data_IF_840809088659
#
_entry.id   IF_840809088659
#
_cell.length_a   1.000
_cell.length_b   1.000
_cell.length_c   1.000
_cell.angle_alpha   90.00
_cell.angle_beta   90.00
_cell.angle_gamma   90.00
#
_symmetry.space_group_name_H-M   'P 1'
#
loop_
_entity.id
_entity.type
_entity.pdbx_description
1 polymer ?
#
# COMPACT_ATOMS: atom_id res chain seq x y z
N UNK A 1 26.59 10.25 -15.61
CA UNK A 1 26.26 9.32 -16.30
C UNK A 1 24.60 8.75 -15.31
N UNK A 2 23.23 8.65 -15.59
CA UNK A 2 22.12 8.20 -15.26
C UNK A 2 22.11 7.38 -14.22
N UNK A 3 22.81 6.38 -14.42
CA UNK A 3 23.08 5.36 -13.24
C UNK A 3 23.88 5.50 -12.43
N UNK A 4 24.04 6.58 -12.19
CA UNK A 4 25.21 7.17 -10.87
C UNK A 4 24.31 8.08 -10.33
N UNK A 5 23.33 8.43 -10.61
CA UNK A 5 22.47 10.17 -9.76
C UNK A 5 21.52 9.21 -8.98
N UNK A 6 21.99 9.97 -7.53
CA UNK A 6 20.98 9.69 -6.84
C UNK A 6 19.76 8.93 -6.47
N UNK A 7 18.84 9.56 -7.24
CA UNK A 7 17.58 9.82 -7.62
C UNK A 7 17.25 8.14 -8.21
N UNK A 8 17.74 7.67 -9.40
CA UNK A 8 17.69 6.42 -9.90
C UNK A 8 17.84 5.53 -8.76
N UNK A 9 19.55 5.77 -8.23
CA UNK A 9 19.62 5.00 -7.03
C UNK A 9 18.35 4.53 -5.76
N UNK A 10 17.77 5.57 -5.45
CA UNK A 10 16.75 5.68 -4.72
C UNK A 10 15.60 4.82 -5.07
N UNK A 11 15.68 4.79 -6.11
CA UNK A 11 14.01 3.95 -7.00
C UNK A 11 14.61 3.20 -6.81
N UNK A 12 15.71 2.44 -7.42
CA UNK A 12 16.27 0.75 -6.89
C UNK A 12 16.21 0.74 -5.81
N UNK A 13 16.31 1.28 -4.86
CA UNK A 13 15.95 0.56 -3.60
C UNK A 13 15.06 0.57 -3.57
N UNK A 14 13.83 1.62 -3.41
CA UNK A 14 12.63 1.00 -3.25
C UNK A 14 12.04 0.13 -4.17
N UNK A 15 12.63 0.03 -5.67
CA UNK A 15 11.70 -1.66 -6.54
C UNK A 15 11.94 -1.86 -5.28
N UNK A 16 13.71 -2.83 -5.10
CA UNK A 16 13.43 -3.96 -4.42
C UNK A 16 12.97 -3.94 -3.09
N UNK A 17 13.01 -2.83 -2.74
CA UNK A 17 12.32 -3.21 -1.26
C UNK A 17 11.28 -3.86 -1.28
N UNK A 18 10.10 -2.99 -2.36
CA UNK A 18 8.80 -3.71 -2.96
C UNK A 18 8.51 -4.96 -3.58
N UNK A 19 9.91 -5.51 -4.56
CA UNK A 19 9.99 -6.72 -4.58
C UNK A 19 10.12 -7.74 -3.73
N UNK A 20 10.82 -7.72 -2.70
CA UNK A 20 11.16 -8.40 -1.47
C UNK A 20 9.88 -8.44 -0.79
N UNK A 21 9.28 -7.29 -0.53
CA UNK A 21 8.02 -7.18 0.63
C UNK A 21 6.60 -8.13 -0.30
N UNK A 22 6.57 -7.73 -1.50
CA UNK A 22 5.81 -8.30 -1.95
C UNK A 22 5.93 -9.96 -1.94
N UNK A 23 7.23 -10.21 -2.48
CA UNK A 23 7.76 -11.92 -1.99
C UNK A 23 7.50 -12.43 -0.48
N UNK A 24 7.90 -11.91 0.01
CA UNK A 24 7.56 -12.27 1.56
C UNK A 24 6.07 -12.61 1.67
N UNK A 25 5.39 -11.50 1.18
CA UNK A 25 3.63 -11.35 1.62
C UNK A 25 3.51 -12.44 0.90
N UNK A 26 3.40 -12.94 -0.49
CA UNK A 26 2.80 -13.78 -1.18
C UNK A 26 3.51 -15.24 -0.19
N UNK A 27 4.09 -15.60 -0.13
CA UNK A 27 5.00 -16.63 0.80
C UNK A 27 4.05 -16.93 1.66
N UNK A 28 4.24 -16.03 3.03
CA UNK A 28 3.83 -15.93 4.03
C UNK A 28 2.34 -15.71 4.41
N UNK A 29 1.80 -15.14 3.99
CA UNK A 29 -0.03 -14.87 3.95
C UNK A 29 -0.80 -15.55 2.75
N UNK A 30 0.27 -16.60 1.85
CA UNK A 30 -0.14 -17.11 0.17
C UNK A 30 -1.20 -15.69 -0.55
N UNK A 31 -0.85 -14.77 -0.30
CA UNK A 31 -2.04 -13.69 -0.53
C UNK A 31 -0.98 -12.47 -1.90
N UNK A 32 -1.11 -12.17 -3.12
CA UNK A 32 -0.12 -11.22 -3.60
C UNK A 32 -0.72 -9.67 -2.65
N UNK A 33 0.08 -9.07 -2.41
CA UNK A 33 -0.10 -7.71 -1.61
C UNK A 33 1.05 -6.56 -2.28
N UNK A 34 0.78 -5.84 -3.33
CA UNK A 34 1.15 -4.82 -4.10
C UNK A 34 1.81 -3.85 -3.08
N UNK A 35 2.63 -3.01 -3.29
CA UNK A 35 2.89 -2.08 -2.89
C UNK A 35 1.81 -1.05 -2.60
N UNK A 36 1.44 -0.92 -3.42
CA UNK A 36 -0.16 -0.21 -3.59
C UNK A 36 -0.94 -0.42 -2.79
N UNK A 37 -1.17 -1.72 -2.78
CA UNK A 37 -2.02 -1.97 -1.73
C UNK A 37 -1.83 -2.00 -0.07
N UNK A 38 -0.48 -2.02 -0.47
CA UNK A 38 0.11 -1.74 1.52
C UNK A 38 0.11 0.21 1.61
N UNK A 39 0.32 0.67 1.02
CA UNK A 39 0.10 2.29 1.25
C UNK A 39 -1.26 2.68 1.21
N UNK A 40 -2.42 2.27 0.60
CA UNK A 40 -3.85 2.43 0.92
C UNK A 40 -4.33 2.13 1.86
N UNK A 41 -4.00 0.45 2.70
CA UNK A 41 -3.81 -0.34 3.67
C UNK A 41 -3.81 0.84 5.00
N UNK A 42 -2.43 0.97 4.76
CA UNK A 42 -1.42 2.25 5.93
C UNK A 42 -2.50 3.18 6.16
N UNK A 43 -2.54 4.13 4.98
CA UNK A 43 -3.77 5.28 5.29
C UNK A 43 -5.03 5.14 5.78
N UNK A 44 -5.14 4.26 5.49
CA UNK A 44 -6.81 3.59 5.81
C UNK A 44 -6.50 3.65 7.36
N UNK A 45 -5.76 2.76 7.85
CA UNK A 45 -5.53 2.47 9.49
C UNK A 45 -5.06 3.69 9.96
N UNK A 46 -4.79 4.49 9.67
CA UNK A 46 -3.96 5.92 10.20
C UNK A 46 -5.04 7.03 10.46
N UNK A 47 -5.86 6.94 9.64
CA UNK A 47 -6.85 8.23 9.60
C UNK A 47 -8.03 7.50 9.85
N UNK A 48 -8.42 8.36 11.39
CA UNK A 48 -10.05 7.96 12.12
C UNK A 48 -11.27 8.39 11.17
N UNK A 49 -10.93 9.57 10.42
CA UNK A 49 -12.22 9.80 9.80
C UNK A 49 -12.39 9.33 8.73
N UNK A 50 -13.73 9.51 8.24
CA UNK A 50 -14.03 8.58 6.88
C UNK A 50 -13.39 9.11 5.78
N UNK A 51 -12.97 7.89 4.74
CA UNK A 51 -11.84 8.32 3.73
C UNK A 51 -12.67 8.12 2.55
N UNK A 52 -12.38 9.23 1.22
CA UNK A 52 -13.16 8.87 0.32
C UNK A 52 -12.20 8.55 -0.92
N UNK A 53 -12.38 8.11 -2.13
CA UNK A 53 -11.63 8.29 -2.59
C UNK A 53 -10.39 9.32 -3.33
N UNK A 54 -11.23 10.23 -3.50
CA UNK A 54 -10.58 11.43 -3.62
C UNK A 54 -9.56 12.03 -2.80
N UNK A 55 -9.64 11.23 -1.60
CA UNK A 55 -8.68 11.54 -0.48
C UNK A 55 -7.67 11.58 -0.53
N UNK A 56 -7.35 9.94 -1.10
CA UNK A 56 -6.40 8.68 -1.92
C UNK A 56 -5.96 9.53 -3.12
N UNK A 57 -6.62 9.87 -4.28
CA UNK A 57 -6.20 10.52 -5.48
C UNK A 57 -5.32 11.83 -5.04
N UNK A 58 -5.38 12.54 -4.31
CA UNK A 58 -5.53 13.62 -3.76
C UNK A 58 -3.93 13.71 -2.68
N UNK A 59 -4.00 12.04 -1.73
CA UNK A 59 -2.71 12.02 -0.73
C UNK A 59 -1.35 11.59 -1.88
N UNK A 60 -1.65 10.77 -3.11
CA UNK A 60 -1.09 9.65 -3.35
C UNK A 60 -0.52 10.68 -4.60
N UNK A 61 -0.64 11.50 -4.93
CA UNK A 61 -0.30 12.89 -6.74
C UNK A 61 -0.39 11.94 -7.84
N UNK A 62 -1.13 10.63 -7.40
CA UNK A 62 -1.33 9.57 -9.04
C UNK A 62 -2.63 9.95 -9.42
N UNK A 63 -2.83 8.61 -10.95
CA UNK A 63 -3.80 9.20 -11.75
C UNK A 63 -5.00 8.73 -11.07
N UNK A 64 -6.25 9.05 -11.10
CA UNK A 64 -7.66 8.82 -10.76
C UNK A 64 -8.04 7.18 -11.11
N UNK A 65 -7.12 7.20 -12.55
CA UNK A 65 -7.61 5.94 -13.25
C UNK A 65 -6.64 4.75 -12.21
N UNK A 66 -5.27 5.09 -12.04
CA UNK A 66 -4.82 4.11 -10.84
C UNK A 66 -5.51 3.84 -9.63
N UNK A 67 -5.61 5.13 -9.02
CA UNK A 67 -6.51 4.62 -7.88
C UNK A 67 -7.64 3.85 -8.23
N UNK A 68 -8.55 3.70 -9.64
CA UNK A 68 -10.13 3.33 -9.11
C UNK A 68 -9.34 1.83 -9.13
N UNK A 69 -8.42 1.60 -10.40
CA UNK A 69 -7.81 -0.16 -10.75
C UNK A 69 -7.53 -0.30 -9.29
N UNK A 70 -7.03 0.32 -8.90
CA UNK A 70 -6.02 -0.46 -7.20
C UNK A 70 -7.64 -0.88 -6.33
N UNK A 71 -8.16 0.46 -6.17
CA UNK A 71 -9.45 0.03 -5.28
C UNK A 71 -10.44 -0.91 -5.01
N UNK A 72 -10.40 -1.55 -6.96
CA UNK A 72 -11.11 -2.10 -7.60
C UNK A 72 -10.99 -3.70 -7.15
N UNK A 73 -9.27 -3.77 -7.93
CA UNK A 73 -9.00 -4.76 -7.19
C UNK A 73 -8.66 -5.44 -5.92
N UNK A 74 -8.65 -4.24 -4.84
CA UNK A 74 -8.45 -4.83 -3.50
C UNK A 74 -10.25 -5.30 -2.70
N UNK A 75 -10.96 -4.70 -3.30
CA UNK A 75 -12.47 -4.87 -3.03
C UNK A 75 -12.89 -6.59 -3.37
N UNK A 76 -12.55 -6.45 -4.86
CA UNK A 76 -12.68 -7.75 -5.17
C UNK A 76 -11.98 -8.95 -4.01
N UNK A 77 -10.93 -8.60 -3.75
CA UNK A 77 -9.77 -9.69 -3.07
C UNK A 77 -10.81 -9.68 -1.36
N UNK A 78 -11.25 -8.67 -1.20
CA UNK A 78 -11.95 -8.81 0.14
C UNK A 78 -11.14 -7.60 1.30
N UNK A 79 -10.26 -7.40 0.66
CA UNK A 79 -9.34 -5.86 1.50
C UNK A 79 -10.13 -5.04 1.88
N UNK A 80 -11.00 -4.26 1.62
CA UNK A 80 -11.84 -3.17 1.63
C UNK A 80 -13.21 -2.96 1.06
N UNK A 81 -14.22 -2.37 1.26
CA UNK A 81 -15.21 -2.30 0.99
C UNK A 81 -15.72 -0.77 0.36
N UNK A 82 -16.42 -0.42 -0.21
CA UNK A 82 -16.80 0.65 -0.96
C UNK A 82 -18.15 0.65 -0.62
N UNK A 83 -18.09 2.12 0.55
CA UNK A 83 -20.05 2.10 0.51
C UNK A 83 -20.19 3.57 0.15
N UNK A 84 -21.60 3.75 -0.49
CA UNK A 84 -22.11 4.76 -0.78
C UNK A 84 -22.22 5.74 0.45
N UNK A 85 -22.27 7.11 0.51
CA UNK A 85 -22.64 8.03 1.57
C UNK A 85 -23.58 8.87 1.32
N UNK A 86 -24.85 8.64 1.85
CA UNK A 86 -25.67 9.63 2.18
C UNK A 86 -26.55 8.82 0.46
N UNK A 87 -26.96 9.83 -0.36
CA UNK A 87 -27.87 9.64 -1.27
C UNK A 87 -26.96 9.69 -2.68
N UNK A 88 -25.39 9.76 -2.59
CA UNK A 88 -24.73 10.96 -3.48
C UNK A 88 -23.67 9.35 -4.25
N UNK A 89 -24.09 8.16 -5.06
CA UNK A 89 -23.99 7.29 -5.57
C UNK A 89 -22.58 7.43 -5.78
N UNK A 90 -22.02 8.91 -6.56
CA UNK A 90 -20.62 9.24 -7.11
C UNK A 90 -19.45 9.21 -5.61
N UNK A 91 -20.01 9.97 -4.32
CA UNK A 91 -19.33 9.68 -3.26
C UNK A 91 -19.29 8.04 -2.30
N UNK A 92 -18.29 7.46 -2.40
CA UNK A 92 -17.73 5.97 -1.92
C UNK A 92 -16.71 6.30 -0.81
N UNK A 93 -17.22 6.10 0.28
CA UNK A 93 -16.32 5.83 1.61
C UNK A 93 -15.43 4.45 1.30
N UNK A 94 -14.14 4.61 1.60
CA UNK A 94 -13.95 3.29 1.55
C UNK A 94 -13.47 2.89 3.15
N UNK A 95 -13.85 1.65 2.75
CA UNK A 95 -13.53 1.23 4.49
C UNK A 95 -12.84 -0.40 4.80
N UNK A 96 -11.92 -0.22 5.33
CA UNK A 96 -11.20 -1.66 5.43
C UNK A 96 -11.45 -2.59 6.09
N UNK A 97 -11.78 -3.83 5.73
CA UNK A 97 -12.36 -5.06 6.24
C UNK A 97 -11.61 -5.64 7.27
N UNK A 98 -11.74 -6.86 8.12
CA UNK A 98 -11.90 -7.24 9.27
C UNK A 98 -10.25 -8.38 8.22
N UNK A 99 -10.15 -8.30 7.35
CA UNK A 99 -9.64 -9.30 6.58
C UNK A 99 -8.70 -8.23 6.08
N UNK A 100 -8.70 -6.96 5.47
CA UNK A 100 -7.81 -5.99 5.43
C UNK A 100 -6.85 -5.56 6.66
N UNK A 101 -7.58 -5.73 7.51
CA UNK A 101 -6.72 -5.61 9.18
C UNK A 101 -5.65 -6.11 9.29
N UNK A 102 -6.30 -7.87 9.04
CA UNK A 102 -5.51 -8.85 9.60
C UNK A 102 -4.07 -8.86 8.44
N UNK A 103 -4.51 -8.33 7.34
CA UNK A 103 -3.31 -8.32 6.47
C UNK A 103 -1.99 -7.15 6.86
N UNK A 104 -2.99 -6.14 6.85
CA UNK A 104 -2.02 -4.58 7.37
C UNK A 104 -1.05 -5.52 8.40
N UNK A 105 -1.55 -6.02 9.94
CA UNK A 105 -0.64 -6.31 10.76
C UNK A 105 0.15 -7.41 10.11
N UNK A 106 0.15 -7.93 9.57
CA UNK A 106 1.09 -8.85 9.11
C UNK A 106 2.41 -8.32 7.99
N UNK A 107 1.82 -7.67 7.09
CA UNK A 107 2.50 -7.12 6.05
C UNK A 107 3.30 -6.00 6.79
N UNK A 108 3.31 -5.46 7.71
CA UNK A 108 3.65 -4.36 8.69
C UNK A 108 4.96 -5.20 9.35
N UNK A 109 4.70 -6.30 9.89
CA UNK A 109 5.53 -6.54 10.46
C UNK A 109 6.21 -7.16 9.45
N UNK A 110 6.65 -7.83 8.12
CA UNK A 110 7.48 -7.75 7.58
C UNK A 110 8.29 -7.08 6.60
N UNK A 111 7.33 -5.54 6.22
CA UNK A 111 7.99 -4.51 5.87
C UNK A 111 9.31 -3.84 7.12
N UNK A 112 8.73 -4.23 8.52
CA UNK A 112 9.64 -3.80 9.65
C UNK A 112 10.72 -4.83 9.40
N UNK A 113 10.78 -5.96 9.29
CA UNK A 113 12.06 -7.08 8.98
C UNK A 113 12.52 -6.29 8.02
N UNK A 114 12.01 -6.29 7.03
CA UNK A 114 12.70 -6.14 5.47
C UNK A 114 13.78 -4.34 5.87
N UNK A 115 12.96 -3.30 6.53
CA UNK A 115 13.66 -1.97 6.53
C UNK A 115 14.71 -2.30 7.53
N UNK A 116 14.36 -3.33 8.71
CA UNK A 116 15.34 -3.07 9.26
C UNK A 116 16.97 -3.80 9.30
N UNK A 117 16.59 -4.78 8.31
CA UNK A 117 17.40 -5.41 7.59
C UNK A 117 18.11 -4.42 6.53
N UNK A 118 17.47 -3.49 5.91
CA UNK A 118 18.27 -2.60 5.25
C UNK A 118 19.38 -1.69 6.22
N UNK A 119 18.54 -1.04 6.93
CA UNK A 119 19.73 -0.20 7.78
C UNK A 119 20.42 -0.95 8.32
N UNK A 120 20.73 -2.01 8.96
CA UNK A 120 21.43 -2.76 9.31
C UNK A 120 23.02 -2.77 7.95
N UNK A 121 22.20 -3.64 6.96
CA UNK A 121 23.16 -3.05 5.58
C UNK A 121 23.91 -1.75 5.70
N UNK A 122 23.24 -0.52 5.71
CA UNK A 122 23.66 0.72 5.91
C UNK A 122 25.03 1.07 6.91
N UNK A 123 24.52 0.84 8.08
CA UNK A 123 25.22 0.84 9.03
C UNK A 123 26.52 0.34 9.79
N UNK A 124 26.68 -1.05 9.19
CA UNK A 124 27.92 -1.58 9.37
C UNK A 124 29.06 -1.70 8.69
N UNK A 125 29.55 -0.27 8.48
CA UNK A 125 30.61 0.16 7.80
C UNK A 125 32.28 0.69 8.68
#
# INVERSE_FOLDING_TARGET
>A
MMQDKPVLLMKKVINLFFRELDAMNTEKLQEPISGHNMIVIEYLTKHEEPVYQRDLENHFFVRRSTVSKVLRLMEEKGMIERLSVHDDARLKQIVLTDYGRRIHGAAVHHANMLEEKLYRNFTEE
#
